data_IF_260787369519
#
_entry.id   IF_260787369519
#
_cell.length_a   1.000
_cell.length_b   1.000
_cell.length_c   1.000
_cell.angle_alpha   90.00
_cell.angle_beta   90.00
_cell.angle_gamma   90.00
#
_symmetry.space_group_name_H-M   'P 1'
#
loop_
_entity.id
_entity.type
_entity.pdbx_description
1 polymer ?
#
# COMPACT_ATOMS: atom_id res chain seq x y z
N UNK A 1 39.55 31.21 -5.36
CA UNK A 1 38.16 30.95 -4.62
C UNK A 1 37.76 29.94 -5.04
N UNK A 2 38.21 28.60 -4.25
CA UNK A 2 37.59 27.30 -4.34
C UNK A 2 36.16 27.11 -3.86
N UNK A 3 35.34 26.82 -4.43
CA UNK A 3 34.17 26.64 -3.52
C UNK A 3 33.99 25.21 -3.44
N UNK A 4 34.50 24.85 -1.85
CA UNK A 4 33.99 23.21 -1.55
C UNK A 4 32.91 23.27 -1.92
N UNK A 5 32.40 22.52 -2.42
CA UNK A 5 30.99 21.64 -2.03
C UNK A 5 30.89 20.69 -1.44
N UNK A 6 29.89 20.62 -0.12
CA UNK A 6 29.51 19.31 0.42
C UNK A 6 29.51 18.25 -0.36
N UNK A 7 29.94 17.27 -0.03
CA UNK A 7 29.09 15.89 -0.25
C UNK A 7 27.27 15.69 0.12
N UNK A 8 26.70 15.98 -0.82
CA UNK A 8 25.26 15.85 -0.70
C UNK A 8 25.24 14.23 -0.13
N UNK A 9 25.74 13.05 0.73
CA UNK A 9 25.49 12.18 1.13
C UNK A 9 23.96 12.03 1.64
N UNK A 10 22.71 12.08 0.20
CA UNK A 10 21.49 12.13 0.91
C UNK A 10 21.15 10.43 0.77
N UNK A 11 22.07 9.45 0.98
CA UNK A 11 21.75 8.01 1.37
C UNK A 11 20.53 8.26 2.57
N UNK A 12 19.54 8.54 1.89
CA UNK A 12 18.08 7.88 2.96
C UNK A 12 18.30 6.90 3.15
N UNK A 13 18.95 6.21 4.03
CA UNK A 13 18.48 4.87 5.14
C UNK A 13 16.94 4.82 5.36
N UNK A 14 17.04 3.50 5.01
CA UNK A 14 15.71 3.08 4.79
C UNK A 14 14.49 3.57 6.19
N UNK A 15 14.19 4.39 6.45
CA UNK A 15 13.53 4.66 7.31
C UNK A 15 12.19 4.78 7.34
N UNK A 16 11.24 4.06 8.38
CA UNK A 16 10.26 3.53 8.31
C UNK A 16 8.98 4.91 8.23
N UNK A 17 8.44 4.73 7.17
CA UNK A 17 7.59 6.13 7.19
C UNK A 17 6.47 6.10 8.45
N UNK A 18 6.58 7.52 8.96
CA UNK A 18 5.73 7.68 10.16
C UNK A 18 4.22 6.79 10.08
N UNK A 19 3.59 7.00 9.14
CA UNK A 19 2.01 5.92 9.19
C UNK A 19 2.49 4.56 8.66
N UNK A 20 3.32 4.09 8.40
CA UNK A 20 3.97 2.44 8.55
C UNK A 20 4.01 1.92 9.53
N UNK A 21 4.13 0.68 10.21
CA UNK A 21 4.23 0.04 10.89
C UNK A 21 3.96 -1.21 10.50
N UNK A 22 5.48 -2.38 10.85
CA UNK A 22 5.71 -3.44 10.41
C UNK A 22 5.44 -4.11 11.75
N UNK A 23 4.54 -5.03 11.91
CA UNK A 23 3.87 -6.02 13.38
C UNK A 23 4.86 -7.11 13.25
N UNK A 24 4.57 -7.61 14.53
CA UNK A 24 5.21 -8.99 14.77
C UNK A 24 4.65 -10.22 13.76
N UNK A 25 4.11 -10.52 13.39
CA UNK A 25 3.56 -11.18 12.72
C UNK A 25 3.39 -11.10 11.20
N UNK A 26 4.45 -10.41 11.04
CA UNK A 26 4.87 -9.69 9.27
C UNK A 26 3.44 -8.84 9.13
N UNK A 27 2.24 -8.63 9.37
CA UNK A 27 1.29 -7.73 9.12
C UNK A 27 2.05 -6.29 9.05
N UNK A 28 1.18 -5.52 8.27
CA UNK A 28 1.55 -4.29 7.73
C UNK A 28 0.87 -3.16 7.67
N UNK A 29 0.60 -2.51 9.25
CA UNK A 29 -0.32 -1.53 9.52
C UNK A 29 -0.37 0.00 8.77
N UNK A 30 -1.25 0.48 7.99
CA UNK A 30 -0.70 1.67 7.43
C UNK A 30 -1.81 2.69 8.03
N UNK A 31 -1.73 3.57 8.42
CA UNK A 31 -2.35 4.89 8.88
C UNK A 31 -2.85 5.77 7.86
N UNK A 32 -3.76 6.22 7.76
CA UNK A 32 -4.54 6.81 6.91
C UNK A 32 -4.53 7.88 7.27
N UNK A 33 -4.51 8.94 5.90
CA UNK A 33 -4.77 10.76 6.30
C UNK A 33 -5.53 11.31 6.90
N UNK A 34 -6.53 10.97 6.68
CA UNK A 34 -7.81 11.03 7.76
C UNK A 34 -9.24 9.73 7.83
N UNK A 35 -9.44 9.75 8.52
CA UNK A 35 -10.55 8.37 8.77
C UNK A 35 -11.41 8.47 7.98
N UNK A 36 -11.38 7.27 7.33
CA UNK A 36 -12.90 6.84 6.15
C UNK A 36 -13.80 6.42 6.72
N UNK A 37 -15.40 6.65 6.28
CA UNK A 37 -15.97 6.14 6.94
C UNK A 37 -16.58 5.42 5.82
N UNK A 38 -17.05 3.40 6.56
CA UNK A 38 -17.64 2.44 5.65
C UNK A 38 -18.69 2.77 5.76
N UNK A 39 -19.54 2.20 4.53
CA UNK A 39 -20.98 2.16 4.78
C UNK A 39 -21.30 1.62 5.79
N UNK A 40 -21.51 0.95 6.73
CA UNK A 40 -21.78 0.52 7.69
C UNK A 40 -21.50 1.65 9.11
N UNK A 41 -21.06 2.67 8.31
CA UNK A 41 -20.73 3.87 9.37
C UNK A 41 -19.61 3.90 10.55
N UNK A 42 -19.11 2.88 10.68
CA UNK A 42 -17.96 2.66 11.16
C UNK A 42 -16.69 3.27 10.72
N UNK A 43 -16.31 4.85 11.60
CA UNK A 43 -14.69 4.89 10.79
C UNK A 43 -13.62 3.67 11.06
N UNK A 44 -13.15 4.15 9.88
CA UNK A 44 -11.35 3.30 10.08
C UNK A 44 -10.50 4.58 9.78
N UNK A 45 -9.58 4.44 10.56
CA UNK A 45 -8.05 5.39 10.37
C UNK A 45 -6.89 4.73 9.86
N UNK A 46 -6.76 3.05 10.22
CA UNK A 46 -5.68 2.37 9.68
C UNK A 46 -6.06 1.14 8.89
N UNK A 47 -5.31 0.39 7.95
CA UNK A 47 -5.51 -0.18 7.29
C UNK A 47 -4.41 -1.36 7.06
N UNK A 48 -4.71 -2.76 7.68
CA UNK A 48 -3.63 -3.24 7.96
C UNK A 48 -3.73 -4.65 6.81
N UNK A 49 -2.55 -5.17 6.15
CA UNK A 49 -2.26 -5.38 5.46
C UNK A 49 -1.98 -6.94 5.82
N UNK A 50 -2.22 -8.29 5.49
CA UNK A 50 -1.26 -9.51 5.94
C UNK A 50 -0.12 -9.63 4.66
N UNK A 51 0.04 -10.63 5.01
CA UNK A 51 1.53 -11.26 4.70
C UNK A 51 0.98 -11.82 2.74
N UNK A 52 1.13 -11.23 1.83
CA UNK A 52 0.74 -11.78 1.02
C UNK A 52 1.48 -13.66 0.27
N UNK A 53 0.82 -14.40 0.02
CA UNK A 53 0.65 -15.56 -0.38
C UNK A 53 1.39 -15.24 -1.95
N UNK A 54 1.60 -16.63 -2.37
CA UNK A 54 1.69 -17.04 -3.91
C UNK A 54 0.89 -17.29 -4.75
N UNK A 55 -0.35 -17.94 -3.61
CA UNK A 55 -1.81 -17.87 -3.81
C UNK A 55 -2.13 -16.70 -3.96
N UNK A 56 -2.52 -15.63 -3.53
CA UNK A 56 -3.06 -14.69 -3.79
C UNK A 56 -2.38 -13.66 -4.87
N UNK A 57 -0.91 -14.04 -5.15
CA UNK A 57 -0.56 -13.51 -6.47
C UNK A 57 -0.78 -13.96 -7.79
N UNK A 58 -1.57 -15.27 -7.70
CA UNK A 58 -1.93 -15.43 -9.01
C UNK A 58 -3.50 -15.36 -8.80
N UNK A 59 -3.64 -15.51 -8.11
CA UNK A 59 -5.63 -15.01 -7.62
C UNK A 59 -5.75 -13.69 -8.81
N UNK A 60 -4.52 -12.68 -8.62
CA UNK A 60 -4.46 -11.05 -8.76
C UNK A 60 -3.74 -11.01 -9.55
N UNK A 61 -3.59 -11.30 -10.03
CA UNK A 61 -1.93 -11.37 -11.41
C UNK A 61 -3.18 -10.82 -12.79
N UNK A 62 -2.66 -9.48 -13.20
CA UNK A 62 -3.61 -9.12 -14.44
C UNK A 62 -3.35 -10.45 -15.60
N UNK A 63 -4.32 -10.66 -16.11
CA UNK A 63 -4.78 -12.12 -17.03
C UNK A 63 -4.02 -11.50 -18.40
N UNK A 64 -3.43 -12.24 -18.52
CA UNK A 64 -2.82 -12.13 -20.24
C UNK A 64 -2.30 -10.84 -20.73
N UNK A 65 -1.72 -11.26 -21.74
CA UNK A 65 -1.01 -10.23 -23.01
C UNK A 65 -2.02 -9.41 -23.89
N UNK A 66 -2.25 -7.63 -22.95
CA UNK A 66 -3.52 -7.16 -23.63
C UNK A 66 -4.47 -6.21 -22.61
N UNK A 67 -3.70 -6.73 -21.28
CA UNK A 67 -4.43 -6.04 -20.16
C UNK A 67 -4.16 -4.42 -19.85
N UNK A 68 -4.84 -3.56 -20.47
CA UNK A 68 -5.13 -2.24 -19.80
C UNK A 68 -4.43 -1.54 -18.74
N UNK A 69 -4.07 -0.51 -18.29
CA UNK A 69 -4.16 0.07 -17.46
C UNK A 69 -5.47 0.09 -16.56
N UNK A 70 -6.35 0.08 -16.77
CA UNK A 70 -7.67 0.16 -15.98
C UNK A 70 -7.97 -1.17 -15.55
N UNK A 71 -7.24 -2.07 -15.95
CA UNK A 71 -7.57 -3.75 -16.13
C UNK A 71 -6.75 -3.77 -14.74
N UNK A 72 -5.31 -3.17 -14.96
CA UNK A 72 -4.26 -3.50 -13.82
C UNK A 72 -4.24 -2.82 -12.55
N UNK A 73 -5.40 -1.93 -12.85
CA UNK A 73 -5.23 -0.50 -11.41
C UNK A 73 -6.44 -1.46 -10.51
N UNK A 74 -7.51 -2.39 -11.60
CA UNK A 74 -8.70 -2.56 -11.07
C UNK A 74 -8.11 -4.15 -10.10
N UNK A 75 -7.04 -4.80 -10.74
CA UNK A 75 -6.46 -6.12 -10.26
C UNK A 75 -5.62 -5.90 -8.73
N UNK A 76 -5.09 -4.76 -9.07
CA UNK A 76 -4.27 -4.21 -7.72
C UNK A 76 -5.41 -3.82 -6.77
N UNK A 77 -6.17 -3.04 -6.95
CA UNK A 77 -7.11 -2.77 -5.99
C UNK A 77 -7.76 -3.67 -5.00
N UNK A 78 -8.50 -4.80 -5.87
CA UNK A 78 -8.41 -6.41 -5.38
C UNK A 78 -7.35 -7.30 -4.88
N UNK A 79 -6.24 -6.81 -5.30
CA UNK A 79 -5.65 -7.72 -4.56
C UNK A 79 -5.12 -6.91 -3.34
N UNK A 80 -4.91 -5.17 -3.18
CA UNK A 80 -4.64 -5.07 -1.80
C UNK A 80 -5.93 -5.26 -0.95
N UNK A 81 -6.94 -5.33 -1.42
CA UNK A 81 -8.34 -5.38 -0.82
C UNK A 81 -8.42 -6.66 0.09
N UNK A 82 -8.04 -7.85 -0.88
CA UNK A 82 -7.49 -9.19 -0.27
C UNK A 82 -6.24 -9.38 0.70
N UNK A 83 -5.31 -8.90 0.88
CA UNK A 83 -4.89 -8.57 2.00
C UNK A 83 -4.94 -7.80 3.19
N UNK A 84 -6.07 -6.70 3.30
CA UNK A 84 -6.65 -5.72 3.92
C UNK A 84 -7.64 -6.51 4.74
N UNK A 85 -7.60 -6.53 6.39
CA UNK A 85 -8.51 -7.07 6.87
C UNK A 85 -10.04 -6.37 7.05
N UNK A 86 -11.34 -6.93 6.91
CA UNK A 86 -12.09 -6.42 6.45
C UNK A 86 -12.47 -5.59 5.83
N UNK A 87 -11.72 -5.57 4.29
CA UNK A 87 -12.16 -4.22 3.56
C UNK A 87 -12.49 -4.82 2.46
N UNK A 88 -13.48 -4.38 1.62
CA UNK A 88 -13.91 -4.14 0.03
C UNK A 88 -12.97 -3.48 -1.23
N UNK A 89 -13.23 -4.24 -2.39
CA UNK A 89 -12.43 -3.47 -3.30
C UNK A 89 -12.82 -1.53 -3.74
N UNK A 90 -14.11 -1.96 -3.23
CA UNK A 90 -15.07 0.12 -3.07
C UNK A 90 -14.49 0.34 -2.32
N UNK A 91 -14.02 0.11 -1.24
CA UNK A 91 -13.12 0.71 0.01
C UNK A 91 -11.51 1.27 -0.80
N UNK A 92 -11.38 1.09 -1.32
CA UNK A 92 -9.88 0.94 -2.86
C UNK A 92 -10.37 1.93 -2.95
N UNK A 93 -11.37 2.15 -3.92
CA UNK A 93 -11.44 3.26 -5.11
C UNK A 93 -11.82 4.28 -4.16
N UNK A 94 -12.51 4.37 -3.09
CA UNK A 94 -12.98 5.49 -2.34
C UNK A 94 -11.90 5.99 -1.58
N UNK A 95 -10.80 5.92 -1.80
CA UNK A 95 -9.56 6.24 -0.63
C UNK A 95 -8.79 7.56 -1.17
N UNK A 96 -8.57 8.26 -0.69
CA UNK A 96 -7.53 9.53 -1.19
C UNK A 96 -6.22 8.84 -1.90
N UNK A 97 -6.28 9.48 -3.00
CA UNK A 97 -4.85 8.84 -4.08
C UNK A 97 -3.60 8.43 -3.00
N UNK A 98 -3.29 9.62 -1.97
CA UNK A 98 -2.20 9.97 -0.67
C UNK A 98 -1.89 8.67 0.27
N UNK A 99 -3.78 8.04 0.20
CA UNK A 99 -3.99 6.85 1.19
C UNK A 99 -3.07 5.52 0.19
N UNK A 100 -4.34 6.01 -0.96
CA UNK A 100 -3.79 4.47 -1.86
C UNK A 100 -2.63 4.38 -2.10
N UNK A 101 -1.61 5.62 -2.28
CA UNK A 101 -0.22 5.24 -2.25
C UNK A 101 0.73 4.55 -1.38
N UNK A 102 0.16 4.84 -0.02
CA UNK A 102 0.53 4.05 1.17
C UNK A 102 0.46 3.13 1.14
N UNK A 103 -0.91 2.96 0.79
CA UNK A 103 -0.76 1.38 0.79
C UNK A 103 -0.21 0.07 -0.73
N UNK A 104 0.36 1.09 -1.44
CA UNK A 104 1.25 0.42 -3.18
C UNK A 104 2.63 0.36 -2.21
N UNK A 105 3.22 1.26 -1.10
CA UNK A 105 4.42 1.55 -0.57
C UNK A 105 4.25 0.29 0.68
N UNK A 106 3.13 0.13 1.38
CA UNK A 106 3.31 -0.97 2.45
C UNK A 106 3.41 -1.78 1.67
N UNK A 107 2.72 -2.61 0.71
CA UNK A 107 2.85 -3.94 0.25
C UNK A 107 4.50 -4.09 -0.60
N UNK A 108 5.14 -3.01 -0.96
CA UNK A 108 6.25 -2.88 -1.32
C UNK A 108 7.23 -3.97 -0.01
N UNK A 109 7.12 -3.09 1.00
CA UNK A 109 7.62 -3.81 2.19
C UNK A 109 7.86 -5.29 2.36
N UNK A 110 6.58 -6.06 1.79
CA UNK A 110 6.46 -7.45 1.59
C UNK A 110 7.15 -8.11 0.59
N UNK A 111 8.35 -7.71 -0.46
CA UNK A 111 8.85 -7.91 -1.43
C UNK A 111 10.75 -7.54 -1.23
N UNK A 112 11.07 -7.10 -0.13
CA UNK A 112 12.15 -6.75 0.47
C UNK A 112 12.79 -8.09 1.53
#
# INVERSE_FOLDING_TARGET
>A
MSLDHPPHDHTPGNAMPPWLEVNPDHSITVRLSRPYILPDTTERSTVTLREPTVADQKAFMPSGPGANARQTAEAEARFLAALADGITPSFMDGLALRDYQRLQVAFGFFLD
#
